data_IF_883433999451
#
_entry.id   IF_883433999451
#
_cell.length_a   1.000
_cell.length_b   1.000
_cell.length_c   1.000
_cell.angle_alpha   90.00
_cell.angle_beta   90.00
_cell.angle_gamma   90.00
#
_symmetry.space_group_name_H-M   'P 1'
#
loop_
_entity.id
_entity.type
_entity.pdbx_description
1 polymer ?
#
# COMPACT_ATOMS: atom_id res chain seq x y z
N UNK A 1 0.42 7.07 8.74
CA UNK A 1 1.73 7.49 9.79
C UNK A 1 2.35 6.43 10.07
N UNK A 2 1.50 6.53 11.65
CA UNK A 2 2.32 5.82 12.89
C UNK A 2 2.68 4.52 12.09
N UNK A 3 1.38 3.54 11.93
CA UNK A 3 1.28 2.56 11.00
C UNK A 3 3.25 2.00 9.82
N UNK A 4 3.29 3.47 8.85
CA UNK A 4 4.38 3.25 7.77
C UNK A 4 5.22 3.80 8.64
N UNK A 5 5.62 4.37 9.77
CA UNK A 5 6.66 5.17 10.25
C UNK A 5 7.15 3.22 11.41
N UNK A 6 6.57 2.46 11.63
CA UNK A 6 7.08 1.36 12.03
C UNK A 6 7.29 0.27 11.11
N UNK A 7 6.60 0.04 9.89
CA UNK A 7 6.91 -0.78 9.27
C UNK A 7 8.60 0.18 8.22
N UNK A 8 8.64 1.09 8.22
CA UNK A 8 9.83 1.66 8.00
C UNK A 8 11.07 1.09 8.87
N UNK A 9 10.98 1.74 9.94
CA UNK A 9 12.12 0.91 11.02
C UNK A 9 11.78 -0.75 10.83
N UNK A 10 11.36 -1.70 10.64
CA UNK A 10 11.26 -2.47 10.65
C UNK A 10 12.43 -3.18 9.08
N UNK A 11 12.04 -2.32 8.03
CA UNK A 11 12.39 -2.53 7.08
C UNK A 11 13.71 -2.20 7.16
N UNK A 12 14.24 -1.44 7.98
CA UNK A 12 15.61 -0.73 7.69
C UNK A 12 16.28 -1.67 8.64
N UNK A 13 15.95 -2.27 9.89
CA UNK A 13 16.29 -2.83 10.79
C UNK A 13 16.32 -4.61 9.96
N UNK A 14 15.53 -5.28 9.18
CA UNK A 14 15.68 -6.36 8.31
C UNK A 14 16.46 -5.67 6.81
N UNK A 15 16.91 -4.91 6.07
CA UNK A 15 17.31 -4.50 5.16
C UNK A 15 18.30 -6.12 4.64
N UNK A 16 19.06 -6.08 5.47
CA UNK A 16 20.55 -7.47 5.24
C UNK A 16 19.84 -8.61 4.82
N UNK A 17 18.62 -8.43 5.74
CA UNK A 17 17.85 -10.15 5.56
C UNK A 17 16.94 -10.35 4.00
N UNK A 18 16.31 -11.53 3.78
CA UNK A 18 15.03 -11.68 2.53
C UNK A 18 13.95 -11.58 2.96
N UNK A 19 14.02 -10.96 4.11
CA UNK A 19 12.32 -10.25 4.77
C UNK A 19 12.15 -8.57 3.73
N UNK A 20 11.01 -8.63 3.52
CA UNK A 20 10.89 -7.53 2.63
C UNK A 20 9.21 -6.36 2.98
N UNK A 21 9.53 -5.25 3.44
CA UNK A 21 8.47 -4.93 4.36
C UNK A 21 8.00 -3.86 4.03
N UNK A 22 6.75 -4.00 3.14
CA UNK A 22 6.39 -2.41 2.52
C UNK A 22 4.87 -2.09 2.97
N UNK A 23 4.40 -0.64 3.12
CA UNK A 23 3.29 -0.45 3.30
C UNK A 23 2.12 -0.66 1.83
N UNK A 24 1.48 -0.51 1.75
CA UNK A 24 0.15 -0.52 0.57
C UNK A 24 -0.71 0.81 0.90
N UNK A 25 -0.78 1.84 0.11
CA UNK A 25 -2.40 2.54 -0.05
C UNK A 25 -3.09 1.84 -1.12
N UNK A 26 -4.09 1.41 -0.84
CA UNK A 26 -5.00 0.64 -2.30
C UNK A 26 -5.75 1.73 -2.68
N UNK A 27 -6.03 3.55 -1.87
CA UNK A 27 -6.66 3.95 -2.89
C UNK A 27 -7.68 3.57 -2.58
N UNK A 28 -8.95 4.74 -2.94
CA UNK A 28 -10.27 4.55 -3.16
C UNK A 28 -10.75 3.01 -3.57
N UNK A 29 -11.42 2.27 -2.47
CA UNK A 29 -11.82 1.18 -2.99
C UNK A 29 -12.94 0.72 -2.75
N UNK A 30 -14.01 0.19 -3.14
CA UNK A 30 -15.64 -0.07 -2.70
C UNK A 30 -15.98 -0.94 -2.27
N UNK A 31 -15.71 -0.59 -0.80
CA UNK A 31 -15.88 -1.31 0.15
C UNK A 31 -17.12 -0.74 1.52
N UNK A 32 -17.53 -1.30 2.28
CA UNK A 32 -18.73 -0.91 3.34
C UNK A 32 -17.88 -0.02 4.43
N UNK A 33 -16.75 0.07 4.70
CA UNK A 33 -15.58 0.76 5.13
C UNK A 33 -15.73 2.47 4.40
N UNK A 34 -15.43 2.02 3.30
CA UNK A 34 -15.07 3.48 2.04
C UNK A 34 -17.02 4.13 2.09
N UNK A 35 -17.68 3.58 2.42
CA UNK A 35 -18.96 4.18 2.17
C UNK A 35 -19.55 4.77 3.27
N UNK A 36 -19.16 4.08 4.63
CA UNK A 36 -19.44 4.73 5.88
C UNK A 36 -18.24 6.16 6.10
N UNK A 37 -17.07 6.06 5.57
CA UNK A 37 -15.94 6.87 5.89
C UNK A 37 -16.53 8.51 4.46
N UNK A 38 -16.91 8.27 3.35
CA UNK A 38 -17.07 9.20 2.54
C UNK A 38 -18.68 8.76 2.11
N UNK A 39 -19.93 9.22 3.18
CA UNK A 39 -21.00 9.30 2.41
C UNK A 39 -21.76 10.51 0.96
N UNK A 40 -21.79 9.77 -0.27
CA UNK A 40 -22.51 10.51 -1.28
C UNK A 40 -21.57 10.29 -1.98
N UNK A 41 -20.27 9.78 -1.91
CA UNK A 41 -19.64 9.04 -3.16
C UNK A 41 -19.95 8.09 -3.79
N UNK A 42 -20.23 8.30 -4.90
CA UNK A 42 -20.89 7.03 -6.48
C UNK A 42 -19.86 5.61 -6.11
N UNK A 43 -20.23 4.48 -5.32
CA UNK A 43 -19.60 3.42 -5.11
C UNK A 43 -19.25 2.63 -6.59
N UNK A 44 -19.79 3.20 -7.48
CA UNK A 44 -19.61 2.55 -9.32
C UNK A 44 -18.03 3.11 -9.71
N UNK A 45 -18.35 4.33 -9.19
CA UNK A 45 -16.95 4.91 -9.89
C UNK A 45 -15.54 4.50 -9.53
N UNK A 46 -15.66 3.36 -8.39
CA UNK A 46 -14.51 3.17 -7.21
C UNK A 46 -13.97 1.59 -8.02
N UNK A 47 -13.09 1.31 -7.96
CA UNK A 47 -12.64 0.08 -8.48
C UNK A 47 -13.01 -1.14 -7.02
N UNK A 48 -13.06 -2.58 -7.88
CA UNK A 48 -13.64 -3.51 -6.87
C UNK A 48 -13.00 -3.83 -5.92
N UNK A 49 -12.72 -4.62 -4.35
CA UNK A 49 -11.90 -5.05 -4.04
C UNK A 49 -10.90 -6.38 -4.72
N UNK A 50 -11.35 -6.91 -5.62
CA UNK A 50 -10.76 -7.79 -6.58
C UNK A 50 -9.73 -7.20 -7.36
N UNK A 51 -10.62 -6.01 -8.17
CA UNK A 51 -9.11 -5.48 -8.89
C UNK A 51 -7.90 -4.78 -8.01
N UNK A 52 -8.66 -4.35 -7.12
CA UNK A 52 -6.98 -3.53 -5.69
C UNK A 52 -6.47 -5.16 -5.46
N UNK A 53 -6.68 -6.14 -5.05
CA UNK A 53 -6.37 -7.54 -4.11
C UNK A 53 -5.04 -7.80 -5.33
N UNK A 54 -5.22 -7.67 -6.58
CA UNK A 54 -4.33 -8.20 -7.96
C UNK A 54 -3.29 -7.68 -7.85
N UNK A 55 -3.19 -5.76 -8.03
CA UNK A 55 -2.21 -5.77 -7.70
C UNK A 55 -1.61 -5.22 -6.39
N UNK A 56 -2.09 -5.74 -5.63
CA UNK A 56 -1.36 -6.05 -3.95
C UNK A 56 -0.47 -7.34 -4.23
N UNK A 57 -1.21 -8.49 -4.70
CA UNK A 57 -0.36 -10.19 -4.91
C UNK A 57 0.95 -9.81 -5.44
N UNK A 58 1.09 -8.95 -6.21
CA UNK A 58 2.48 -8.44 -7.11
C UNK A 58 3.88 -8.70 -6.20
N UNK A 59 3.69 -7.57 -4.70
CA UNK A 59 3.75 -7.62 -3.51
C UNK A 59 4.50 -9.01 -2.82
N UNK A 60 3.74 -9.67 -3.01
CA UNK A 60 4.01 -11.45 -2.34
C UNK A 60 5.16 -12.05 -3.44
N UNK A 61 5.54 -11.56 -4.60
CA UNK A 61 6.50 -12.08 -5.42
C UNK A 61 7.59 -12.33 -3.98
N UNK A 62 8.43 -13.83 -4.55
CA UNK A 62 10.09 -14.31 -3.84
C UNK A 62 10.60 -13.65 -4.67
N UNK A 63 10.76 -12.62 -5.74
CA UNK A 63 11.95 -11.99 -6.29
C UNK A 63 12.09 -10.83 -6.32
N UNK A 64 10.46 -10.22 -5.37
CA UNK A 64 10.53 -8.60 -4.84
C UNK A 64 11.81 -8.32 -4.34
N UNK A 65 12.79 -7.29 -4.39
CA UNK A 65 14.04 -7.05 -3.68
C UNK A 65 13.08 -5.61 -2.94
N UNK A 66 12.33 -5.08 -3.50
CA UNK A 66 11.71 -3.61 -2.48
C UNK A 66 11.77 -3.88 -1.18
N UNK A 67 11.87 -3.23 -0.17
CA UNK A 67 11.69 -2.96 0.90
C UNK A 67 12.02 -1.12 1.21
N UNK A 68 11.11 -1.02 2.47
CA UNK A 68 10.82 0.25 3.35
C UNK A 68 9.88 1.14 2.53
N UNK A 69 9.34 1.14 1.16
CA UNK A 69 8.57 1.49 0.27
C UNK A 69 6.92 1.88 0.79
N UNK A 70 6.82 2.63 0.34
CA UNK A 70 4.74 2.49 -0.03
C UNK A 70 4.72 2.08 -1.32
N UNK A 71 3.75 0.74 -1.46
CA UNK A 71 3.08 0.68 -3.08
C UNK A 71 1.60 1.60 -3.06
N UNK A 72 1.38 2.54 -4.02
CA UNK A 72 0.47 3.01 -5.13
C UNK A 72 -0.12 2.35 -5.38
N UNK A 73 -1.33 1.73 -5.37
CA UNK A 73 -2.27 0.97 -6.07
C UNK A 73 -2.85 1.40 -7.35
N UNK A 74 -3.57 3.18 -7.13
CA UNK A 74 -4.08 3.72 -8.22
C UNK A 74 -2.91 4.04 -9.36
N UNK A 75 -1.52 4.77 -8.90
CA UNK A 75 -0.51 4.61 -9.81
C UNK A 75 0.37 3.41 -10.03
N UNK A 76 -0.06 2.32 -9.19
CA UNK A 76 0.94 1.22 -9.46
C UNK A 76 2.14 0.89 -9.84
N UNK A 77 2.63 1.77 -8.50
CA UNK A 77 4.23 2.12 -7.77
C UNK A 77 4.20 1.83 -6.67
N UNK A 78 5.69 1.94 -6.24
CA UNK A 78 6.42 2.24 -5.49
C UNK A 78 7.14 3.54 -5.32
N UNK A 79 6.71 4.49 -4.00
CA UNK A 79 6.80 6.11 -3.83
C UNK A 79 8.02 5.76 -2.77
N UNK A 80 8.65 6.65 -2.43
CA UNK A 80 9.60 7.22 -1.71
C UNK A 80 9.23 7.80 -0.66
N UNK A 81 9.63 7.97 0.80
CA UNK A 81 9.06 8.28 1.49
C UNK A 81 9.49 10.17 1.79
N UNK A 82 8.91 11.02 1.43
CA UNK A 82 10.32 12.43 1.15
C UNK A 82 9.85 13.44 3.11
N UNK A 83 10.97 13.22 3.51
CA UNK A 83 11.23 13.81 4.60
C UNK A 83 10.63 15.39 4.90
N UNK A 84 9.64 15.88 5.80
CA UNK A 84 9.45 17.15 5.85
C UNK A 84 10.53 17.68 5.60
N UNK A 85 10.76 18.96 4.62
CA UNK A 85 11.75 20.16 4.98
C UNK A 85 12.50 21.02 6.60
#
# INVERSE_FOLDING_TARGET
AAVEALARSWAHETQNMKLRVNCVNPGATRTAMRAQAMPGEDPQTLPTPDTVARAIVALGDPALTVTGKLFDVPENRFMDYNRPA
#
